data_IF_275219783489
#
_entry.id   IF_275219783489
#
_cell.length_a   1.000
_cell.length_b   1.000
_cell.length_c   1.000
_cell.angle_alpha   90.00
_cell.angle_beta   90.00
_cell.angle_gamma   90.00
#
_symmetry.space_group_name_H-M   'P 1'
#
loop_
_entity.id
_entity.type
_entity.pdbx_description
1 polymer ?
#
# COMPACT_ATOMS: atom_id res chain seq x y z
N UNK A 1 -21.98 2.01 -12.11
CA UNK A 1 -22.25 3.03 -11.25
C UNK A 1 -23.42 4.04 -11.72
N UNK A 2 -24.47 4.50 -10.82
CA UNK A 2 -25.29 5.20 -11.46
C UNK A 2 -24.74 6.72 -10.13
N UNK A 3 -25.24 7.86 -11.09
CA UNK A 3 -24.77 9.46 -9.86
C UNK A 3 -26.09 9.94 -9.43
N UNK A 4 -26.28 10.44 -8.24
CA UNK A 4 -26.73 10.35 -6.77
C UNK A 4 -27.13 12.10 -7.09
N UNK A 5 -28.21 12.63 -6.22
CA UNK A 5 -28.06 14.04 -5.96
C UNK A 5 -27.82 13.74 -4.13
N UNK A 6 -27.41 12.64 -4.03
CA UNK A 6 -27.38 13.16 -2.06
C UNK A 6 -25.88 13.38 -1.77
N UNK A 7 -26.08 14.18 -0.76
CA UNK A 7 -25.08 14.59 0.20
C UNK A 7 -24.50 13.27 1.21
N UNK A 8 -23.02 13.03 1.35
CA UNK A 8 -22.59 12.28 1.55
C UNK A 8 -21.56 12.63 2.71
N UNK A 9 -21.39 12.67 4.30
CA UNK A 9 -20.59 12.47 4.99
C UNK A 9 -20.30 11.23 5.03
N UNK A 10 -18.82 10.86 4.80
CA UNK A 10 -18.29 9.83 4.11
C UNK A 10 -17.67 9.24 5.42
N UNK A 11 -17.43 9.89 6.76
CA UNK A 11 -17.18 9.03 7.80
C UNK A 11 -18.55 8.54 8.58
N UNK A 12 -19.26 9.72 8.26
CA UNK A 12 -20.53 8.99 9.19
C UNK A 12 -21.26 7.56 8.52
N UNK A 13 -21.29 7.59 6.82
CA UNK A 13 -21.94 6.70 5.96
C UNK A 13 -20.53 5.49 6.52
N UNK A 14 -19.44 5.59 6.25
CA UNK A 14 -18.56 4.50 6.72
C UNK A 14 -18.54 3.72 7.98
N UNK A 15 -18.36 4.37 9.19
CA UNK A 15 -19.68 3.84 10.27
C UNK A 15 -20.96 3.47 10.25
N UNK A 16 -21.55 4.04 9.82
CA UNK A 16 -23.12 3.27 9.52
C UNK A 16 -23.15 1.74 8.79
N UNK A 17 -21.98 1.64 7.63
CA UNK A 17 -21.66 0.50 7.21
C UNK A 17 -21.10 -0.26 8.00
N UNK A 18 -20.51 -0.31 8.75
CA UNK A 18 -19.15 -1.34 9.02
C UNK A 18 -20.05 -1.59 10.67
N UNK A 19 -21.00 -0.75 11.04
CA UNK A 19 -21.72 -1.41 12.09
C UNK A 19 -23.11 -2.33 11.78
N UNK A 20 -22.87 -2.65 10.77
CA UNK A 20 -24.37 -3.83 9.95
C UNK A 20 -23.10 -4.83 9.04
N UNK A 21 -22.32 -4.74 8.48
CA UNK A 21 -21.42 -5.48 7.63
C UNK A 21 -20.58 -6.05 8.74
N UNK A 22 -19.82 -6.97 8.57
CA UNK A 22 -18.20 -7.56 8.81
C UNK A 22 -17.46 -7.21 7.82
N UNK A 23 -17.54 -7.68 6.16
CA UNK A 23 -16.87 -7.34 5.27
C UNK A 23 -17.24 -6.34 4.26
N UNK A 24 -16.22 -5.20 4.71
CA UNK A 24 -16.29 -3.56 4.17
C UNK A 24 -15.23 -3.07 4.08
N UNK A 25 -15.01 -2.35 3.30
CA UNK A 25 -14.08 -1.22 2.69
C UNK A 25 -14.18 0.14 2.40
N UNK A 26 -13.19 1.04 2.78
CA UNK A 26 -13.06 2.21 2.64
C UNK A 26 -11.41 2.61 1.52
N UNK A 27 -11.71 2.44 0.23
CA UNK A 27 -10.41 3.12 -0.66
C UNK A 27 -10.89 4.65 -0.44
N UNK A 28 -9.58 5.24 0.12
CA UNK A 28 -9.62 6.80 0.41
C UNK A 28 -8.69 7.86 -0.23
N UNK A 29 -9.14 8.87 -0.93
CA UNK A 29 -8.08 9.80 -1.22
C UNK A 29 -7.53 10.88 -0.08
N UNK A 30 -7.62 10.59 1.20
CA UNK A 30 -7.01 11.07 2.49
C UNK A 30 -7.79 12.00 3.32
N UNK A 31 -7.34 12.70 3.96
CA UNK A 31 -8.13 13.76 5.03
C UNK A 31 -7.85 15.03 4.73
N UNK A 32 -9.21 15.48 4.77
CA UNK A 32 -9.49 16.72 4.20
C UNK A 32 -8.64 17.22 2.93
N UNK A 33 -8.78 16.18 1.80
CA UNK A 33 -8.51 16.38 0.55
C UNK A 33 -9.55 17.25 -0.30
N UNK A 34 -9.33 17.89 -1.21
CA UNK A 34 -9.93 18.68 -2.06
C UNK A 34 -10.29 18.31 -3.40
N UNK A 35 -9.81 17.14 -3.87
CA UNK A 35 -9.47 16.15 -4.96
C UNK A 35 -9.67 14.43 -4.58
N UNK A 36 -9.91 13.80 -5.75
CA UNK A 36 -9.53 12.87 -5.62
C UNK A 36 -11.03 12.08 -4.86
N UNK A 37 -11.35 10.48 -5.04
CA UNK A 37 -12.30 9.55 -4.83
C UNK A 37 -12.34 9.10 -3.20
N UNK A 38 -12.99 8.62 -2.39
CA UNK A 38 -13.76 7.69 -1.48
C UNK A 38 -14.68 6.71 -2.28
N UNK A 39 -14.15 5.71 -2.08
CA UNK A 39 -15.18 4.35 -2.48
C UNK A 39 -15.26 3.85 -1.22
N UNK A 40 -16.56 3.56 -0.61
CA UNK A 40 -17.29 2.74 0.74
C UNK A 40 -17.96 1.33 0.13
N UNK A 41 -17.89 0.84 0.57
CA UNK A 41 -18.79 -0.57 0.21
C UNK A 41 -18.80 -1.66 0.92
N UNK A 42 -19.37 -2.80 0.47
CA UNK A 42 -19.71 -3.73 1.12
C UNK A 42 -19.54 -5.18 -0.07
N UNK A 43 -18.90 -6.43 0.46
CA UNK A 43 -19.18 -7.31 -0.75
C UNK A 43 -19.08 -8.84 -0.03
N UNK A 44 -18.87 -9.82 -0.83
CA UNK A 44 -19.27 -11.17 -0.12
C UNK A 44 -17.65 -11.50 -0.60
N UNK A 45 -17.32 -12.45 0.40
CA UNK A 45 -15.90 -12.94 0.59
C UNK A 45 -15.83 -14.09 -0.89
N UNK A 46 -14.75 -13.57 -1.65
CA UNK A 46 -14.72 -14.27 -2.65
C UNK A 46 -13.15 -15.37 -2.47
N UNK A 47 -13.00 -16.52 -2.15
CA UNK A 47 -11.91 -17.00 -2.08
C UNK A 47 -11.26 -17.75 -3.68
N UNK A 48 -12.04 -17.20 -5.07
CA UNK A 48 -11.35 -17.27 -6.26
C UNK A 48 -10.28 -15.80 -6.81
N UNK A 49 -10.83 -15.18 -6.19
CA UNK A 49 -10.57 -13.53 -6.26
C UNK A 49 -10.22 -13.20 -8.05
N UNK A 50 -9.71 -12.27 -8.21
CA UNK A 50 -10.06 -11.79 -9.68
C UNK A 50 -8.91 -11.82 -10.55
N UNK A 51 -7.89 -13.17 -10.11
CA UNK A 51 -7.22 -13.63 -11.33
C UNK A 51 -7.35 -14.45 -12.44
N UNK A 52 -8.48 -14.15 -12.73
CA UNK A 52 -9.29 -14.45 -14.40
C UNK A 52 -9.33 -13.32 -15.13
N UNK A 53 -9.54 -12.12 -14.55
CA UNK A 53 -10.14 -11.24 -15.01
C UNK A 53 -8.86 -10.47 -15.84
N UNK A 54 -9.67 -10.13 -17.63
CA UNK A 54 -8.14 -9.85 -18.40
C UNK A 54 -8.24 -8.42 -18.49
N UNK A 55 -7.20 -7.82 -18.37
CA UNK A 55 -6.67 -6.63 -18.47
C UNK A 55 -7.31 -5.46 -19.35
N UNK A 56 -7.59 -6.13 -20.83
CA UNK A 56 -8.15 -5.88 -21.77
C UNK A 56 -10.02 -5.74 -21.78
N UNK A 57 -10.30 -6.16 -20.54
CA UNK A 57 -11.88 -6.34 -20.69
C UNK A 57 -12.73 -5.35 -21.38
N UNK A 58 -12.31 -4.44 -20.72
CA UNK A 58 -13.27 -3.33 -20.61
C UNK A 58 -12.39 -2.36 -22.36
N UNK A 59 -11.66 -3.09 -22.71
CA UNK A 59 -11.32 -2.41 -24.09
C UNK A 59 -12.14 -2.33 -25.51
N UNK A 60 -13.01 -3.08 -25.30
CA UNK A 60 -13.82 -3.22 -26.40
C UNK A 60 -14.87 -2.38 -26.90
N UNK A 61 -15.19 -0.90 -26.25
CA UNK A 61 -15.90 -0.75 -25.98
C UNK A 61 -15.18 1.54 -26.07
N UNK A 62 -14.20 1.99 -25.77
CA UNK A 62 -13.12 2.58 -25.64
C UNK A 62 -12.38 2.93 -26.31
N UNK A 63 -11.81 2.64 -27.29
CA UNK A 63 -10.57 2.83 -27.70
C UNK A 63 -10.27 4.58 -28.84
N UNK A 64 -10.69 5.08 -28.06
CA UNK A 64 -10.67 6.69 -28.37
C UNK A 64 -10.50 7.80 -27.56
N UNK A 65 -10.54 7.41 -26.08
CA UNK A 65 -10.60 8.80 -25.80
C UNK A 65 -10.32 8.90 -24.02
N UNK A 66 -9.40 9.27 -23.36
CA UNK A 66 -8.75 10.09 -22.32
C UNK A 66 -7.54 9.46 -21.53
N UNK A 67 -6.52 9.48 -21.88
CA UNK A 67 -5.20 10.08 -21.17
C UNK A 67 -5.43 11.59 -21.59
N UNK A 68 -6.05 12.06 -20.26
CA UNK A 68 -6.01 13.41 -19.67
C UNK A 68 -7.80 14.38 -19.54
N UNK A 69 -8.74 13.49 -19.67
CA UNK A 69 -9.69 13.84 -18.76
C UNK A 69 -10.11 13.63 -17.32
N UNK A 70 -9.97 14.06 -16.41
CA UNK A 70 -10.65 13.80 -15.01
C UNK A 70 -11.99 13.04 -15.19
N UNK A 71 -12.07 12.01 -15.58
CA UNK A 71 -13.40 11.76 -15.98
C UNK A 71 -14.70 12.08 -14.87
N UNK A 72 -16.28 12.19 -15.45
CA UNK A 72 -17.17 12.73 -14.80
C UNK A 72 -17.89 11.44 -13.45
N UNK A 73 -16.88 10.29 -14.04
CA UNK A 73 -17.00 8.95 -13.52
C UNK A 73 -16.41 8.35 -12.43
N UNK A 74 -16.51 7.59 -11.49
CA UNK A 74 -15.71 7.05 -10.83
C UNK A 74 -14.39 6.09 -11.45
N UNK A 75 -13.48 5.90 -10.45
CA UNK A 75 -12.47 5.07 -11.00
C UNK A 75 -12.91 3.53 -10.96
N UNK A 76 -12.99 3.53 -9.78
CA UNK A 76 -13.96 1.66 -9.50
C UNK A 76 -14.95 1.76 -10.22
N UNK A 77 -15.36 0.93 -10.65
CA UNK A 77 -16.55 0.32 -11.92
C UNK A 77 -17.90 -0.12 -11.12
N UNK A 78 -17.34 -1.77 -10.33
CA UNK A 78 -17.43 -3.43 -9.84
C UNK A 78 -16.39 -4.35 -10.23
N UNK A 79 -16.41 -4.88 -9.29
CA UNK A 79 -15.52 -5.87 -9.27
C UNK A 79 -14.91 -6.13 -7.57
N UNK A 80 -13.57 -6.27 -7.49
CA UNK A 80 -12.95 -6.93 -6.33
C UNK A 80 -12.37 -5.92 -5.74
N UNK A 81 -12.30 -5.66 -4.45
CA UNK A 81 -11.67 -5.24 -3.36
C UNK A 81 -10.67 -5.88 -2.20
N UNK A 82 -9.59 -6.06 -1.80
CA UNK A 82 -8.79 -7.44 -1.40
C UNK A 82 -7.55 -7.03 -1.18
N UNK A 83 -6.69 -7.40 -1.04
CA UNK A 83 -5.57 -7.75 -0.89
C UNK A 83 -4.85 -9.13 -1.24
N UNK A 84 -3.42 -9.05 -1.66
CA UNK A 84 -2.24 -10.50 -1.88
C UNK A 84 -1.50 -9.67 -0.78
N UNK A 85 -1.42 -11.14 0.18
CA UNK A 85 -0.23 -11.29 1.02
C UNK A 85 1.29 -11.33 0.60
N UNK A 86 2.26 -11.04 1.04
CA UNK A 86 3.96 -10.94 0.64
C UNK A 86 4.23 -12.20 0.65
N UNK A 87 3.68 -13.86 1.23
CA UNK A 87 4.22 -14.92 1.16
C UNK A 87 3.45 -15.74 -0.05
N UNK A 88 2.46 -15.22 -0.25
CA UNK A 88 1.39 -16.19 -1.31
C UNK A 88 2.20 -15.87 -2.46
N UNK A 89 2.54 -14.47 -2.94
CA UNK A 89 3.33 -13.90 -3.88
C UNK A 89 4.77 -14.43 -3.79
N UNK A 90 5.67 -14.86 -2.75
CA UNK A 90 6.85 -15.68 -2.77
C UNK A 90 6.75 -16.58 -2.89
N UNK A 91 5.74 -17.74 -2.78
CA UNK A 91 5.39 -18.78 -3.15
C UNK A 91 5.26 -18.92 -4.85
N UNK A 92 4.59 -17.99 -5.30
CA UNK A 92 4.41 -17.38 -6.74
C UNK A 92 5.76 -17.25 -8.08
N UNK A 93 6.79 -16.77 -7.41
CA UNK A 93 7.58 -16.23 -7.29
C UNK A 93 8.74 -17.27 -7.60
N UNK A 94 8.63 -18.19 -6.79
CA UNK A 94 9.72 -19.69 -6.65
C UNK A 94 10.11 -19.35 -5.46
N UNK A 95 9.99 -18.15 -4.35
CA UNK A 95 11.00 -17.94 -2.84
C UNK A 95 10.50 -19.33 -1.87
N UNK A 96 11.89 -19.44 -1.03
CA UNK A 96 11.36 -19.83 0.22
C UNK A 96 10.04 -18.75 0.96
N UNK A 97 9.02 -19.13 1.63
CA UNK A 97 7.95 -18.45 2.39
C UNK A 97 7.30 -19.48 3.34
N UNK A 98 6.99 -18.44 4.79
CA UNK A 98 6.51 -18.94 6.07
C UNK A 98 5.31 -19.26 5.49
N UNK A 99 4.45 -19.92 6.19
CA UNK A 99 2.89 -20.27 6.12
C UNK A 99 2.68 -19.18 7.03
N UNK A 100 1.58 -18.25 5.88
CA UNK A 100 0.75 -17.09 6.74
C UNK A 100 -0.68 -17.62 7.24
N UNK A 101 -0.89 -17.25 8.29
CA UNK A 101 -2.40 -17.22 8.06
C UNK A 101 -3.10 -16.66 7.92
N UNK A 102 -3.02 -15.14 6.77
CA UNK A 102 -3.69 -14.61 6.08
C UNK A 102 -4.58 -14.77 5.06
N UNK A 103 -3.06 -15.34 4.07
CA UNK A 103 -3.47 -15.32 2.86
C UNK A 103 -3.93 -14.10 2.09
N UNK A 104 -4.14 -14.39 0.67
CA UNK A 104 -5.03 -12.93 -0.56
C UNK A 104 -6.45 -13.25 0.44
N UNK A 105 -7.10 -12.47 -0.04
CA UNK A 105 -8.28 -11.93 0.46
C UNK A 105 -9.09 -11.37 -0.07
N UNK A 106 -10.10 -11.37 -0.71
CA UNK A 106 -11.04 -10.46 -1.68
C UNK A 106 -12.43 -10.39 -1.18
N UNK A 107 -13.42 -9.29 -1.53
CA UNK A 107 -14.48 -9.06 -1.75
C UNK A 107 -15.02 -9.17 -2.81
N UNK A 108 -15.85 -9.75 -3.39
CA UNK A 108 -16.75 -9.76 -4.79
C UNK A 108 -17.77 -8.25 -4.24
N UNK A 109 -17.65 -7.21 -4.46
CA UNK A 109 -18.30 -6.01 -4.01
C UNK A 109 -19.83 -6.07 -4.80
N UNK A 110 -20.88 -5.85 -3.76
CA UNK A 110 -22.26 -6.30 -4.09
C UNK A 110 -22.52 -5.00 -3.97
N UNK A 111 -22.19 -3.63 -3.07
CA UNK A 111 -22.95 -2.30 -2.86
C UNK A 111 -21.77 -1.35 -2.74
N UNK A 112 -21.62 -0.39 -3.30
CA UNK A 112 -20.54 0.51 -3.19
C UNK A 112 -21.24 2.10 -3.49
N UNK A 113 -20.73 2.92 -2.56
CA UNK A 113 -20.64 4.42 -3.40
C UNK A 113 -19.39 5.00 -3.24
N UNK A 114 -19.37 6.16 -4.06
CA UNK A 114 -17.81 6.77 -4.84
C UNK A 114 -18.78 8.09 -4.57
N UNK A 115 -17.12 8.70 -3.38
CA UNK A 115 -17.55 10.72 -3.72
C UNK A 115 -16.42 11.24 -4.20
N UNK A 116 -16.75 11.95 -5.41
CA UNK A 116 -15.76 12.86 -5.66
C UNK A 116 -15.47 13.96 -5.06
N UNK A 117 -14.70 14.28 -4.78
CA UNK A 117 -14.59 15.55 -3.59
C UNK A 117 -13.86 16.76 -4.00
N UNK A 118 -13.61 16.67 -5.53
CA UNK A 118 -13.43 17.83 -6.31
C UNK A 118 -15.20 18.46 -6.78
N UNK A 119 -15.94 17.82 -6.95
CA UNK A 119 -17.26 18.36 -7.48
C UNK A 119 -18.65 17.79 -6.23
N UNK A 120 -18.05 17.07 -4.97
CA UNK A 120 -19.19 16.70 -4.04
C UNK A 120 -20.11 15.61 -5.11
N UNK A 121 -19.57 14.80 -6.04
CA UNK A 121 -20.78 14.27 -7.01
C UNK A 121 -20.93 13.08 -5.87
N UNK A 122 -21.79 12.28 -5.84
CA UNK A 122 -22.20 11.18 -5.67
C UNK A 122 -22.62 9.50 -6.37
N UNK A 123 -21.93 9.20 -6.01
CA UNK A 123 -22.00 7.87 -7.02
C UNK A 123 -22.05 6.49 -6.61
N UNK A 124 -23.31 5.50 -6.90
CA UNK A 124 -23.99 4.51 -6.55
C UNK A 124 -23.94 3.05 -7.15
N UNK A 125 -23.37 1.82 -6.70
CA UNK A 125 -23.09 0.54 -7.36
C UNK A 125 -24.07 -0.21 -6.09
N UNK A 126 -25.34 -0.94 -7.00
CA UNK A 126 -25.73 -1.98 -6.24
C UNK A 126 -26.93 -1.08 -5.59
N UNK A 127 -27.38 -1.75 -4.47
CA UNK A 127 -28.34 -1.39 -3.61
C UNK A 127 -27.69 -0.80 -2.12
N UNK A 128 -27.19 0.43 -1.89
CA UNK A 128 -26.58 0.94 -0.83
C UNK A 128 -27.41 0.53 -0.02
N UNK A 129 -27.15 -0.01 2.03
CA UNK A 129 -27.69 0.01 2.61
C UNK A 129 -28.15 0.92 3.32
N UNK A 130 -29.39 1.41 3.34
CA UNK A 130 -30.21 2.77 3.36
C UNK A 130 -30.96 2.31 5.18
N UNK A 131 -30.47 3.53 6.51
CA UNK A 131 -31.48 3.23 6.98
C UNK A 131 -30.98 4.13 8.54
N UNK A 132 -31.75 4.38 9.38
CA UNK A 132 -31.38 5.40 10.70
C UNK A 132 -29.99 4.21 11.61
N UNK A 133 -28.58 5.23 11.63
CA UNK A 133 -27.58 4.74 12.61
C UNK A 133 -28.66 4.08 13.71
N UNK A 134 -28.43 2.58 14.26
CA UNK A 134 -28.19 2.65 15.30
C UNK A 134 -27.42 2.90 16.07
N UNK A 135 -27.43 3.81 17.07
CA UNK A 135 -26.53 4.77 18.11
C UNK A 135 -24.78 4.21 17.99
N UNK A 136 -24.33 5.27 17.80
CA UNK A 136 -22.81 4.69 17.76
C UNK A 136 -22.34 3.78 18.26
N UNK A 137 -21.44 2.45 18.40
CA UNK A 137 -21.03 2.00 19.38
C UNK A 137 -20.48 2.85 20.71
N UNK A 138 -20.91 2.71 21.74
CA UNK A 138 -20.22 3.43 22.53
C UNK A 138 -19.27 3.26 23.38
N UNK A 139 -18.08 4.27 22.38
CA UNK A 139 -16.61 4.34 23.07
C UNK A 139 -16.92 4.84 24.12
N UNK A 140 -16.73 4.04 25.26
CA UNK A 140 -16.58 4.31 26.78
C UNK A 140 -15.66 5.64 27.15
N UNK A 141 -16.51 7.01 26.80
CA UNK A 141 -15.74 8.00 27.05
C UNK A 141 -15.23 7.84 28.19
N UNK A 142 -14.46 6.92 28.94
CA UNK A 142 -13.08 6.85 29.95
C UNK A 142 -12.53 8.58 30.08
N UNK A 143 -12.79 9.24 30.50
CA UNK A 143 -12.12 10.95 30.35
C UNK A 143 -10.22 10.53 31.15
N UNK A 144 -10.17 8.72 30.77
CA UNK A 144 -8.86 8.73 31.09
C UNK A 144 -7.89 8.91 30.02
N UNK A 145 -7.06 9.79 29.40
CA UNK A 145 -6.01 9.98 28.83
C UNK A 145 -5.26 7.89 29.07
N UNK A 146 -5.55 7.14 27.79
CA UNK A 146 -4.82 5.78 27.90
C UNK A 146 -3.45 6.33 28.07
N UNK A 147 -2.94 5.47 29.25
CA UNK A 147 -1.10 5.25 29.28
C UNK A 147 -0.65 4.65 28.14
N UNK A 148 0.07 4.76 26.96
CA UNK A 148 0.96 4.67 26.05
C UNK A 148 1.18 3.15 26.21
N UNK A 149 0.58 2.36 25.22
CA UNK A 149 0.35 0.69 25.21
C UNK A 149 2.01 1.07 24.28
N UNK A 150 2.97 -0.20 25.22
CA UNK A 150 4.46 -0.55 24.72
C UNK A 150 3.97 -1.10 23.40
N UNK A 151 4.72 -0.71 22.12
CA UNK A 151 4.61 -2.25 21.36
C UNK A 151 6.11 -3.05 22.01
N UNK A 152 5.44 -4.33 21.46
CA UNK A 152 6.88 -5.25 21.39
C UNK A 152 7.36 -4.88 19.84
N UNK A 153 8.40 -5.47 19.72
CA UNK A 153 9.39 -5.39 18.37
C UNK A 153 9.76 -7.24 18.27
N UNK A 154 10.18 -7.56 17.04
CA UNK A 154 10.54 -8.41 16.75
C UNK A 154 11.70 -8.59 16.74
N UNK A 155 12.47 -7.73 16.60
CA UNK A 155 14.25 -7.52 16.99
C UNK A 155 14.42 -6.14 17.64
N UNK A 156 15.21 -6.41 18.72
CA UNK A 156 16.34 -5.03 19.28
C UNK A 156 16.65 -4.10 18.16
N UNK A 157 17.24 -2.67 18.07
CA UNK A 157 18.04 -2.02 17.25
C UNK A 157 19.11 -2.84 16.81
N UNK A 158 19.67 -3.32 17.88
CA UNK A 158 21.44 -3.94 17.87
C UNK A 158 21.03 -5.43 16.89
N UNK A 159 19.95 -5.72 16.95
CA UNK A 159 19.64 -7.48 16.36
C UNK A 159 19.43 -6.97 14.95
N UNK A 160 18.60 -5.70 14.73
CA UNK A 160 18.28 -5.67 13.20
C UNK A 160 19.45 -4.83 12.75
N UNK A 161 20.38 -3.70 13.24
CA UNK A 161 21.82 -3.45 12.79
C UNK A 161 22.66 -4.79 12.66
N UNK A 162 22.56 -5.91 13.05
CA UNK A 162 23.29 -7.01 12.97
C UNK A 162 22.51 -7.75 12.11
N UNK A 163 21.47 -7.56 11.49
CA UNK A 163 20.42 -7.78 10.43
C UNK A 163 21.16 -7.48 8.91
N UNK A 164 21.30 -6.05 9.22
CA UNK A 164 21.85 -5.26 8.12
C UNK A 164 23.21 -5.49 7.64
N UNK A 165 24.26 -5.64 8.62
CA UNK A 165 25.33 -5.87 8.81
C UNK A 165 26.12 -7.39 7.91
N UNK A 166 24.90 -8.43 8.17
CA UNK A 166 24.69 -9.47 7.34
C UNK A 166 24.21 -9.15 6.03
N UNK A 167 23.35 -8.82 5.81
CA UNK A 167 22.34 -8.29 4.47
C UNK A 167 23.74 -7.12 3.35
N UNK A 168 24.54 -6.36 4.17
CA UNK A 168 26.14 -5.82 3.72
C UNK A 168 26.48 -7.03 3.16
N UNK A 169 26.84 -7.39 4.05
CA UNK A 169 27.72 -9.23 3.64
C UNK A 169 27.54 -10.40 2.48
N UNK A 170 26.24 -10.40 2.37
CA UNK A 170 25.67 -11.30 1.15
C UNK A 170 25.82 -9.99 -0.16
N UNK A 171 25.52 -8.83 -0.38
CA UNK A 171 25.90 -8.15 -1.13
C UNK A 171 26.85 -7.25 -1.48
N UNK A 172 27.89 -7.93 -0.51
CA UNK A 172 29.72 -8.13 -0.86
C UNK A 172 29.85 -9.15 -1.46
N UNK A 173 29.47 -9.99 -1.55
CA UNK A 173 29.80 -11.88 -2.38
C UNK A 173 29.08 -11.52 -3.88
N UNK A 174 28.40 -10.71 -3.54
CA UNK A 174 27.61 -10.35 -5.16
C UNK A 174 26.09 -11.43 -5.50
N UNK A 175 25.50 -11.54 -4.33
CA UNK A 175 24.09 -12.64 -4.17
C UNK A 175 23.18 -11.83 -4.53
N UNK A 176 23.44 -10.36 -4.17
CA UNK A 176 22.19 -9.16 -4.48
C UNK A 176 23.09 -8.24 -4.44
N UNK A 177 22.43 -6.96 -5.18
CA UNK A 177 22.50 -5.53 -5.26
C UNK A 177 21.87 -5.02 -4.01
N UNK A 178 20.42 -5.43 -3.49
CA UNK A 178 19.82 -4.31 -2.86
C UNK A 178 18.61 -5.61 -2.06
N UNK A 179 18.73 -5.47 -0.58
CA UNK A 179 17.81 -6.20 0.07
C UNK A 179 17.11 -5.71 0.91
N UNK A 180 15.70 -5.22 0.93
CA UNK A 180 14.26 -5.04 1.54
C UNK A 180 14.49 -5.28 2.73
N UNK A 181 15.35 -5.65 3.69
CA UNK A 181 15.21 -6.46 4.99
C UNK A 181 14.39 -5.64 5.45
N UNK A 182 13.05 -6.15 6.39
CA UNK A 182 12.20 -5.88 7.45
C UNK A 182 12.18 -6.24 8.65
N UNK A 183 11.08 -5.66 9.80
CA UNK A 183 10.95 -6.25 10.74
C UNK A 183 9.39 -5.61 10.98
N UNK A 184 9.05 -5.82 12.12
CA UNK A 184 7.65 -5.46 12.71
C UNK A 184 7.24 -5.42 14.37
N UNK A 185 6.68 -4.16 14.60
CA UNK A 185 6.06 -3.91 15.92
C UNK A 185 4.93 -4.61 16.03
N UNK A 186 4.47 -4.83 16.98
CA UNK A 186 3.14 -5.65 18.06
C UNK A 186 2.80 -5.00 18.80
N UNK A 187 1.24 -4.69 18.97
CA UNK A 187 0.16 -3.72 20.22
C UNK A 187 -0.88 -5.28 20.22
N UNK A 188 -0.35 -6.04 21.59
CA UNK A 188 -1.58 -7.00 21.88
C UNK A 188 -2.62 -6.11 21.88
N UNK A 189 -3.62 -6.89 21.91
CA UNK A 189 -4.89 -6.80 22.85
C UNK A 189 -6.34 -6.50 21.40
N UNK A 190 -7.48 -5.89 21.77
CA UNK A 190 -8.35 -5.73 21.40
C UNK A 190 -8.27 -3.81 21.09
N UNK A 191 -8.18 -3.60 19.55
CA UNK A 191 -8.10 -1.88 19.24
C UNK A 191 -9.73 -1.84 18.60
N UNK A 192 -9.87 -0.74 18.24
CA UNK A 192 -10.91 -0.43 17.49
C UNK A 192 -10.30 0.27 16.17
N UNK A 193 -10.35 -0.79 15.71
CA UNK A 193 -10.29 -0.90 13.78
C UNK A 193 -10.47 0.94 13.12
N UNK A 194 -11.62 0.83 13.49
CA UNK A 194 -12.50 2.52 12.70
C UNK A 194 -11.88 3.61 13.24
N UNK A 195 -11.77 3.57 14.54
CA UNK A 195 -10.92 4.66 15.59
C UNK A 195 -9.65 5.39 15.23
N UNK A 196 -8.89 4.11 14.93
CA UNK A 196 -7.89 3.78 14.72
C UNK A 196 -7.35 4.27 13.05
N UNK A 197 -8.10 3.68 12.22
CA UNK A 197 -7.93 4.56 11.25
C UNK A 197 -8.22 5.91 11.11
N UNK A 198 -9.21 6.51 10.84
CA UNK A 198 -9.29 7.84 11.47
C UNK A 198 -8.28 8.61 11.98
N UNK A 199 -7.51 8.02 12.88
CA UNK A 199 -6.04 8.80 13.60
C UNK A 199 -4.81 8.70 12.69
N UNK A 200 -5.22 7.27 11.71
CA UNK A 200 -3.88 7.38 10.81
C UNK A 200 -4.48 8.34 9.68
N UNK A 201 -5.01 8.49 9.38
CA UNK A 201 -5.52 9.02 8.45
C UNK A 201 -5.42 10.40 8.22
N UNK A 202 -5.76 10.86 9.64
CA UNK A 202 -5.66 12.21 9.76
C UNK A 202 -4.20 12.65 10.22
N UNK A 203 -3.29 11.56 10.53
CA UNK A 203 -1.84 12.28 10.82
C UNK A 203 -1.27 11.94 9.16
N UNK A 204 -1.64 11.20 8.56
CA UNK A 204 -0.70 10.84 7.33
C UNK A 204 -1.34 10.73 6.12
N UNK A 205 -1.21 11.49 5.80
CA UNK A 205 -2.06 11.89 4.37
C UNK A 205 -1.10 10.92 3.01
N UNK A 206 -2.04 10.45 3.17
CA UNK A 206 -1.42 9.29 1.26
C UNK A 206 -2.42 9.74 0.54
N UNK A 207 -1.75 8.74 -0.78
CA UNK A 207 -2.32 8.56 -2.09
C UNK A 207 -3.33 7.67 -2.54
N UNK A 208 -3.05 6.41 -1.35
CA UNK A 208 -3.56 5.19 -0.94
C UNK A 208 -3.68 5.11 0.46
N UNK A 209 -4.86 5.95 0.80
CA UNK A 209 -5.12 5.84 2.54
C UNK A 209 -6.14 4.63 1.89
N UNK A 210 -6.58 3.62 2.61
CA UNK A 210 -7.82 2.74 3.49
C UNK A 210 -7.95 2.29 4.36
N UNK A 211 -9.34 1.35 4.49
CA UNK A 211 -9.95 0.48 5.80
C UNK A 211 -10.32 -0.58 4.63
N UNK A 212 -9.53 -1.90 4.81
CA UNK A 212 -10.16 -2.81 4.04
C UNK A 212 -10.40 -3.98 5.70
N UNK A 213 -11.57 -4.62 5.52
CA UNK A 213 -11.85 -5.72 6.37
C UNK A 213 -12.55 -6.84 6.11
N UNK A 214 -12.21 -7.71 6.36
CA UNK A 214 -12.26 -8.92 5.47
C UNK A 214 -12.26 -9.82 6.57
N UNK A 215 -13.52 -10.65 6.85
CA UNK A 215 -13.61 -11.37 8.02
C UNK A 215 -13.13 -10.87 9.68
N UNK A 216 -11.77 -11.65 10.07
CA UNK A 216 -11.71 -11.00 11.60
C UNK A 216 -10.15 -10.47 10.96
N UNK A 217 -9.96 -10.05 10.12
CA UNK A 217 -8.73 -9.30 9.75
C UNK A 217 -9.14 -7.36 9.01
N UNK A 218 -8.43 -6.62 9.69
CA UNK A 218 -8.45 -5.47 9.32
C UNK A 218 -7.56 -4.85 9.05
N UNK A 219 -6.86 -4.06 7.24
CA UNK A 219 -6.26 -3.46 6.87
C UNK A 219 -6.21 -2.41 6.95
N UNK A 220 -5.47 -1.30 8.14
CA UNK A 220 -5.92 0.40 7.46
C UNK A 220 -3.72 0.50 7.30
N UNK A 221 -4.11 1.45 6.25
CA UNK A 221 -3.72 1.86 4.88
C UNK A 221 -3.41 3.29 5.02
N UNK A 222 -2.18 3.70 4.87
CA UNK A 222 -1.88 5.22 4.54
C UNK A 222 -0.52 5.24 4.04
N UNK A 223 -0.47 4.26 2.57
CA UNK A 223 0.77 3.93 1.83
C UNK A 223 0.89 4.98 0.85
N UNK A 224 1.75 5.50 1.06
CA UNK A 224 2.09 6.75 -0.55
C UNK A 224 2.42 5.84 -1.46
N UNK A 225 3.05 4.30 -2.02
CA UNK A 225 3.26 4.00 -2.73
C UNK A 225 2.54 2.92 -3.75
N UNK A 226 2.31 3.50 -5.09
CA UNK A 226 1.62 2.42 -6.45
C UNK A 226 2.13 1.43 -6.55
N UNK A 227 1.88 0.21 -6.32
CA UNK A 227 2.32 -1.22 -6.52
C UNK A 227 2.30 -1.08 -8.39
N UNK A 228 0.85 -1.08 -8.45
CA UNK A 228 0.46 -1.51 -10.03
C UNK A 228 -0.82 -1.03 -9.89
N UNK A 229 -0.93 -0.06 -11.16
CA UNK A 229 -2.34 0.66 -12.18
C UNK A 229 -2.58 0.02 -13.30
N UNK A 230 -3.48 -0.43 -13.59
CA UNK A 230 -3.61 -0.89 -15.15
C UNK A 230 -5.29 0.17 -15.53
N UNK A 231 -5.40 0.19 -16.94
CA UNK A 231 -6.36 0.57 -17.64
C UNK A 231 -6.64 0.68 -19.01
N UNK A 232 -7.11 -0.04 -19.92
CA UNK A 232 -7.81 0.06 -20.96
C UNK A 232 -6.79 -0.85 -21.93
N UNK A 233 -5.90 -1.65 -20.80
CA UNK A 233 -4.47 -2.77 -21.25
C UNK A 233 -3.20 -1.59 -21.34
N UNK A 234 -3.58 -0.47 -20.89
CA UNK A 234 -1.95 0.11 -20.54
C UNK A 234 -1.57 -0.78 -18.68
N UNK A 235 -0.13 -0.79 -18.48
CA UNK A 235 0.24 -0.71 -17.26
C UNK A 235 1.29 0.10 -16.90
N UNK A 236 1.14 0.49 -15.25
CA UNK A 236 1.90 1.87 -14.71
C UNK A 236 2.52 0.97 -12.96
N UNK A 237 3.61 1.55 -13.01
CA UNK A 237 4.08 1.13 -11.65
C UNK A 237 4.94 2.77 -10.96
N UNK A 238 4.83 3.00 -10.07
CA UNK A 238 5.00 4.22 -9.39
C UNK A 238 6.01 3.74 -9.11
N UNK A 239 7.37 3.30 -8.25
CA UNK A 239 8.27 3.17 -7.33
C UNK A 239 8.57 4.62 -7.10
N UNK A 240 8.95 4.45 -5.46
CA UNK A 240 9.57 5.76 -4.69
C UNK A 240 10.93 5.10 -3.97
N UNK A 241 11.56 6.23 -4.04
CA UNK A 241 12.93 6.31 -3.30
C UNK A 241 13.54 7.31 -3.01
N UNK A 242 13.84 7.74 -1.53
CA UNK A 242 13.77 8.99 -1.10
C UNK A 242 12.54 10.13 -0.90
N UNK A 243 13.00 10.35 0.33
CA UNK A 243 11.65 11.52 1.09
C UNK A 243 12.53 12.59 1.31
N UNK A 244 11.94 13.97 1.58
CA UNK A 244 12.27 14.82 2.00
C UNK A 244 11.58 15.57 3.48
N UNK A 245 11.33 16.14 3.98
CA UNK A 245 10.18 17.13 4.42
C UNK A 245 9.86 18.24 3.74
N UNK A 246 9.04 19.32 3.79
CA UNK A 246 8.73 20.54 3.68
C UNK A 246 9.90 21.19 4.48
N UNK A 247 10.10 22.45 3.68
CA UNK A 247 10.82 23.43 4.23
C UNK A 247 9.93 24.38 5.02
N UNK A 248 10.51 24.89 5.85
CA UNK A 248 9.91 26.20 6.67
C UNK A 248 9.20 27.08 5.97
N UNK A 249 9.70 27.14 5.22
CA UNK A 249 10.20 28.45 4.16
C UNK A 249 10.29 28.12 2.60
N UNK A 250 9.75 28.52 1.21
CA UNK A 250 9.78 28.51 -0.18
C UNK A 250 11.37 28.14 -0.24
N UNK A 251 12.29 28.75 0.00
CA UNK A 251 13.95 28.80 -0.23
C UNK A 251 14.03 27.55 0.19
N UNK A 252 14.11 26.94 1.55
CA UNK A 252 14.46 26.20 2.10
C UNK A 252 13.69 24.84 1.69
N UNK A 253 12.55 25.20 0.99
CA UNK A 253 11.24 23.88 0.36
C UNK A 253 11.74 23.61 -0.89
N UNK A 254 12.59 24.35 -1.79
CA UNK A 254 12.96 24.35 -2.77
C UNK A 254 14.43 23.79 -2.72
N UNK A 255 15.03 24.29 -1.78
CA UNK A 255 16.61 23.46 -1.19
C UNK A 255 16.45 21.85 -1.56
N UNK A 256 15.50 21.39 -0.32
CA UNK A 256 15.05 19.97 0.08
C UNK A 256 14.64 19.40 -1.34
N UNK A 257 14.31 19.75 -1.91
CA UNK A 257 13.68 19.11 -3.39
C UNK A 257 14.78 18.96 -4.28
N UNK A 258 15.47 20.11 -4.33
CA UNK A 258 16.63 19.71 -5.30
C UNK A 258 18.33 18.96 -4.70
N UNK A 259 17.87 19.13 -3.13
CA UNK A 259 18.75 18.15 -2.64
C UNK A 259 18.66 16.55 -2.82
N UNK A 260 16.80 16.38 -3.08
CA UNK A 260 16.16 14.80 -3.11
C UNK A 260 17.02 14.40 -4.72
N UNK A 261 16.71 15.30 -5.48
CA UNK A 261 17.21 15.00 -7.08
C UNK A 261 18.64 14.84 -7.24
N UNK A 262 19.06 15.65 -6.78
CA UNK A 262 20.81 15.63 -6.49
C UNK A 262 21.25 14.09 -5.99
N UNK A 263 20.48 13.56 -4.97
CA UNK A 263 21.12 13.01 -4.09
C UNK A 263 21.64 11.65 -4.95
N UNK A 264 23.15 10.99 -4.82
CA UNK A 264 22.98 9.86 -5.68
C UNK A 264 22.74 8.12 -4.86
N UNK A 265 22.59 8.69 -3.67
CA UNK A 265 22.04 7.43 -3.29
C UNK A 265 20.49 7.02 -3.10
N UNK A 266 20.17 8.29 -3.39
CA UNK A 266 18.08 7.77 -3.34
C UNK A 266 18.17 7.42 -5.34
N UNK A 267 19.34 8.21 -6.10
CA UNK A 267 19.24 7.99 -7.58
C UNK A 267 19.51 6.71 -8.30
N UNK A 268 20.36 5.99 -7.00
CA UNK A 268 20.72 4.94 -7.73
C UNK A 268 20.11 3.89 -7.01
N UNK A 269 19.12 3.50 -5.80
CA UNK A 269 17.84 2.77 -5.21
C UNK A 269 17.42 2.87 -6.38
N UNK A 270 17.05 4.40 -6.91
CA UNK A 270 15.72 4.30 -7.51
C UNK A 270 15.91 3.84 -9.21
N UNK A 271 17.21 3.63 -9.39
CA UNK A 271 17.50 3.07 -10.95
C UNK A 271 17.52 1.59 -10.84
N UNK A 272 17.94 1.08 -9.39
CA UNK A 272 17.62 -0.26 -9.20
C UNK A 272 16.37 -0.81 -9.17
N UNK A 273 15.21 -0.24 -8.45
CA UNK A 273 14.06 -0.72 -8.32
C UNK A 273 13.79 -0.16 -9.90
N UNK A 274 13.75 1.16 -11.02
CA UNK A 274 12.80 0.87 -11.97
C UNK A 274 13.52 -0.23 -13.15
N UNK A 275 15.21 -0.56 -12.98
CA UNK A 275 15.53 -1.56 -13.96
C UNK A 275 14.50 -2.82 -13.73
N UNK A 276 14.73 -3.48 -12.24
CA UNK A 276 13.74 -4.93 -11.86
C UNK A 276 12.44 -4.53 -12.32
N UNK A 277 11.30 -3.42 -12.56
CA UNK A 277 10.43 -3.31 -12.58
C UNK A 277 9.95 -3.05 -14.34
N UNK A 278 10.97 -2.90 -15.04
CA UNK A 278 10.98 -2.74 -16.79
C UNK A 278 11.18 -4.36 -16.80
N UNK A 279 12.11 -4.86 -16.23
CA UNK A 279 11.98 -6.96 -16.37
C UNK A 279 11.03 -7.15 -16.24
N UNK A 280 9.95 -6.77 -14.88
CA UNK A 280 8.81 -7.33 -14.63
C UNK A 280 7.96 -6.98 -15.69
N UNK A 281 7.73 -6.09 -15.89
CA UNK A 281 6.91 -5.83 -16.96
C UNK A 281 7.28 -6.44 -18.51
N UNK A 282 8.87 -6.34 -18.85
CA UNK A 282 8.73 -7.10 -20.24
C UNK A 282 8.14 -8.29 -20.78
N UNK A 283 8.28 -9.36 -19.35
CA UNK A 283 7.19 -10.32 -19.39
C UNK A 283 6.21 -10.62 -19.83
N UNK A 284 5.44 -9.31 -19.33
CA UNK A 284 3.85 -9.40 -19.51
C UNK A 284 3.15 -8.03 -20.72
N UNK A 285 4.17 -7.69 -21.05
CA UNK A 285 3.81 -6.02 -22.01
C UNK A 285 4.63 -6.98 -23.23
N UNK A 286 3.30 -6.37 -24.06
CA UNK A 286 3.84 -6.35 -25.82
C UNK A 286 5.42 -5.80 -25.89
N UNK A 287 6.32 -6.42 -26.96
CA UNK A 287 7.66 -5.71 -27.05
C UNK A 287 7.93 -4.65 -27.66
N UNK A 288 8.45 -3.86 -26.80
CA UNK A 288 9.08 -2.21 -27.49
C UNK A 288 8.05 -1.65 -26.61
N UNK A 289 7.24 -2.20 -26.16
CA UNK A 289 6.21 -0.91 -25.29
C UNK A 289 6.41 -0.65 -24.39
N UNK A 290 7.62 -1.48 -23.55
CA UNK A 290 7.95 -1.29 -21.92
C UNK A 290 8.93 0.23 -22.00
N UNK A 291 8.38 1.11 -21.34
CA UNK A 291 9.01 2.75 -20.92
C UNK A 291 9.17 3.25 -19.53
N UNK A 292 10.32 4.28 -19.67
CA UNK A 292 10.45 4.49 -18.28
C UNK A 292 9.82 5.83 -19.10
N UNK A 293 8.54 6.28 -18.00
CA UNK A 293 8.20 7.90 -18.69
C UNK A 293 8.47 8.52 -17.96
N UNK A 294 8.73 9.11 -16.58
CA UNK A 294 9.14 9.74 -15.48
C UNK A 294 10.36 8.82 -15.11
N UNK A 295 11.58 9.77 -14.67
CA UNK A 295 12.68 8.86 -13.96
C UNK A 295 13.18 10.57 -12.77
N UNK A 296 13.32 9.87 -11.41
CA UNK A 296 13.70 11.12 -10.24
C UNK A 296 13.20 12.34 -10.46
N UNK A 297 11.39 12.30 -10.39
CA UNK A 297 10.64 13.31 -10.39
C UNK A 297 10.37 13.52 -9.31
N UNK A 298 10.21 14.76 -8.80
CA UNK A 298 9.87 14.99 -7.41
C UNK A 298 8.35 15.57 -7.44
N UNK A 299 7.73 14.72 -6.84
CA UNK A 299 6.15 15.25 -6.46
C UNK A 299 6.34 15.41 -5.01
N UNK A 300 5.84 16.76 -4.96
CA UNK A 300 5.62 17.44 -3.79
C UNK A 300 4.44 16.94 -3.05
N UNK A 301 4.16 16.38 -1.94
CA UNK A 301 3.21 16.19 -1.11
C UNK A 301 2.63 17.69 0.14
N UNK A 302 2.18 17.28 0.67
CA UNK A 302 1.26 18.93 2.14
C UNK A 302 2.67 18.43 3.12
N UNK A 303 3.06 17.08 3.37
CA UNK A 303 4.22 17.39 4.23
C UNK A 303 5.33 16.35 3.89
N UNK A 304 5.80 16.09 2.89
CA UNK A 304 6.53 15.57 2.07
C UNK A 304 6.80 16.02 0.78
N UNK A 305 8.22 15.92 0.50
CA UNK A 305 8.74 15.39 -1.27
C UNK A 305 9.03 14.21 -1.38
N UNK A 306 8.93 13.86 -2.67
CA UNK A 306 9.10 12.26 -3.10
C UNK A 306 9.88 11.63 -4.13
N UNK A 307 11.07 11.28 -4.35
CA UNK A 307 11.56 10.96 -5.84
C UNK A 307 11.08 10.20 -6.33
N UNK A 308 10.03 9.52 -7.31
CA UNK A 308 9.35 9.31 -8.19
C UNK A 308 9.47 8.46 -9.39
N UNK A 309 9.58 7.52 -9.86
CA UNK A 309 9.61 7.37 -10.97
C UNK A 309 8.32 6.22 -11.49
N UNK A 310 8.42 6.34 -13.26
CA UNK A 310 7.12 5.93 -13.66
C UNK A 310 7.43 4.80 -14.58
N UNK A 311 7.62 3.81 -14.71
CA UNK A 311 7.44 2.77 -15.88
C UNK A 311 6.18 1.86 -15.92
N UNK A 312 5.92 1.88 -17.41
CA UNK A 312 4.92 1.75 -17.75
C UNK A 312 5.06 0.52 -19.93
N UNK A 313 3.92 -0.09 -19.72
CA UNK A 313 3.99 -0.99 -21.00
C UNK A 313 2.75 -1.38 -21.16
N UNK A 314 2.70 -1.72 -22.32
CA UNK A 314 1.08 -2.08 -22.77
C UNK A 314 1.01 -3.60 -22.79
N UNK A 315 0.31 -4.17 -21.91
CA UNK A 315 -0.47 -5.66 -21.75
C UNK A 315 -0.55 -6.30 -23.19
N UNK A 316 -0.01 -7.65 -23.07
CA UNK A 316 -0.21 -8.38 -24.39
C UNK A 316 -1.95 -8.51 -24.06
N UNK A 317 -2.54 -8.75 -25.32
CA UNK A 317 -3.60 -9.69 -25.47
C UNK A 317 -3.84 -10.60 -24.85
N UNK A 318 -5.53 -10.82 -23.71
CA UNK A 318 -5.60 -11.58 -23.11
C UNK A 318 -5.23 -11.87 -21.98
N UNK A 319 -4.08 -10.77 -21.33
CA UNK A 319 -3.43 -10.89 -20.28
C UNK A 319 -4.31 -10.88 -19.38
N UNK A 320 -4.15 -11.85 -18.07
CA UNK A 320 -4.96 -11.83 -16.87
C UNK A 320 -4.23 -11.08 -15.90
N UNK A 321 -4.76 -10.86 -14.54
CA UNK A 321 -4.65 -9.99 -13.49
C UNK A 321 -3.44 -11.09 -12.95
N UNK A 322 -3.89 -12.77 -13.10
CA UNK A 322 -3.26 -13.84 -12.35
C UNK A 322 -2.02 -13.82 -13.37
N UNK A 323 -1.26 -13.30 -14.52
CA UNK A 323 -0.58 -13.42 -14.86
C UNK A 323 0.43 -12.07 -15.13
N UNK A 324 -0.62 -10.87 -14.69
CA UNK A 324 0.42 -9.79 -14.15
C UNK A 324 1.50 -10.00 -12.50
N UNK A 325 0.52 -10.45 -11.90
CA UNK A 325 0.93 -10.67 -10.42
C UNK A 325 1.80 -11.82 -10.71
N UNK A 326 1.92 -13.20 -11.14
CA UNK A 326 2.84 -13.75 -11.47
C UNK A 326 4.13 -13.65 -11.75
N UNK A 327 4.02 -11.96 -12.88
CA UNK A 327 5.64 -11.73 -13.13
C UNK A 327 5.68 -10.72 -12.38
N UNK A 328 4.99 -9.93 -12.08
CA UNK A 328 5.28 -8.10 -11.18
C UNK A 328 5.36 -8.64 -9.38
N UNK A 329 4.92 -9.40 -8.57
CA UNK A 329 4.71 -9.75 -7.46
C UNK A 329 5.87 -10.55 -6.52
N UNK A 330 6.18 -10.53 -5.71
CA UNK A 330 6.01 -9.37 -4.79
C UNK A 330 6.81 -7.94 -5.31
N UNK A 331 6.70 -7.06 -5.28
CA UNK A 331 6.98 -5.68 -5.62
C UNK A 331 8.37 -5.80 -5.33
N UNK A 332 9.68 -5.30 -6.17
CA UNK A 332 10.85 -4.76 -5.90
C UNK A 332 11.25 -4.07 -5.28
N UNK A 333 10.54 -3.19 -4.81
CA UNK A 333 11.11 -2.31 -3.91
C UNK A 333 10.62 -3.01 -2.24
N UNK A 334 9.93 -3.92 -2.34
CA UNK A 334 9.88 -4.25 -0.91
C UNK A 334 10.41 -5.65 -1.12
N UNK A 335 11.20 -6.22 -2.45
CA UNK A 335 12.07 -7.64 -1.71
C UNK A 335 13.60 -7.12 -2.35
N UNK A 336 14.10 -6.84 -3.40
CA UNK A 336 15.55 -7.05 -4.02
C UNK A 336 15.86 -6.96 -5.62
N UNK A 337 16.62 -6.95 -5.51
CA UNK A 337 17.46 -6.93 -6.86
C UNK A 337 18.93 -8.49 -7.18
N UNK A 338 19.17 -9.26 -7.54
CA UNK A 338 18.04 -9.69 -8.46
C UNK A 338 16.61 -10.23 -7.57
N UNK A 339 15.19 -10.60 -7.76
CA UNK A 339 14.51 -10.45 -6.92
C UNK A 339 14.31 -12.16 -6.58
N UNK A 340 14.23 -13.33 -7.60
CA UNK A 340 14.56 -14.36 -6.60
C UNK A 340 15.56 -14.68 -5.01
N UNK A 341 16.73 -14.07 -5.43
CA UNK A 341 17.97 -14.39 -4.61
C UNK A 341 17.94 -13.60 -3.31
N UNK A 342 17.63 -12.32 -3.67
CA UNK A 342 16.98 -11.25 -2.65
C UNK A 342 15.82 -11.85 -1.69
N UNK A 343 14.68 -12.17 -2.26
CA UNK A 343 13.49 -12.92 -1.39
C UNK A 343 14.02 -14.04 -0.68
N UNK A 344 15.06 -15.54 -1.19
CA UNK A 344 15.70 -16.16 -0.43
C UNK A 344 16.53 -15.92 0.37
N UNK A 345 17.37 -14.83 0.52
CA UNK A 345 18.10 -14.42 1.43
C UNK A 345 17.26 -13.78 2.85
N UNK A 346 16.35 -12.98 2.07
CA UNK A 346 15.48 -12.19 3.11
C UNK A 346 14.70 -12.90 4.11
N UNK A 347 14.30 -14.35 3.54
CA UNK A 347 13.49 -15.35 4.41
C UNK A 347 14.57 -16.07 5.66
N UNK A 348 15.68 -16.09 5.17
CA UNK A 348 16.85 -16.14 6.34
C UNK A 348 16.90 -15.77 7.55
N UNK A 349 17.26 -14.45 6.75
CA UNK A 349 17.15 -12.68 7.67
C UNK A 349 16.44 -12.62 8.29
N UNK A 350 15.70 -12.88 8.29
CA UNK A 350 13.95 -12.54 8.98
C UNK A 350 13.50 -14.31 9.45
N UNK A 351 14.12 -14.79 9.73
CA UNK A 351 14.19 -16.09 10.36
C UNK A 351 13.07 -16.75 10.17
N UNK A 352 12.83 -16.88 8.66
CA UNK A 352 11.56 -17.43 7.83
C UNK A 352 9.94 -17.22 8.59
N UNK A 353 10.40 -16.18 9.11
CA UNK A 353 8.85 -15.35 9.74
C UNK A 353 8.24 -14.90 8.61
N UNK A 354 6.79 -15.28 8.72
CA UNK A 354 5.81 -14.50 7.56
C UNK A 354 6.19 -12.75 7.37
N UNK A 355 5.69 -12.10 6.69
CA UNK A 355 5.24 -10.63 6.18
C UNK A 355 3.90 -10.64 6.27
N UNK A 356 3.08 -11.19 6.39
CA UNK A 356 1.95 -11.40 5.80
C UNK A 356 1.38 -10.57 5.12
N UNK A 357 0.25 -9.54 5.08
CA UNK A 357 -0.33 -8.69 4.40
C UNK A 357 0.75 -7.57 4.21
N UNK A 358 1.42 -7.43 5.40
CA UNK A 358 2.34 -6.15 4.72
C UNK A 358 3.82 -6.83 3.81
N UNK A 359 4.06 -5.67 3.42
CA UNK A 359 5.05 -5.93 2.00
C UNK A 359 4.14 -6.54 1.36
N UNK A 360 2.79 -7.02 0.99
CA UNK A 360 1.98 -7.01 0.02
C UNK A 360 1.58 -6.36 -0.86
N UNK A 361 0.17 -6.32 -1.21
CA UNK A 361 -0.69 -5.03 -2.26
C UNK A 361 -1.99 -5.33 -1.99
N UNK A 362 -2.67 -3.95 -1.66
CA UNK A 362 -4.01 -4.01 -1.75
C UNK A 362 -4.61 -2.46 -2.57
N UNK A 363 -5.92 -2.92 -2.80
CA UNK A 363 -6.44 -1.96 -3.54
C UNK A 363 -8.05 -2.89 -4.02
N UNK A 364 -7.79 -2.16 -5.17
CA UNK A 364 -9.38 -2.63 -6.33
C UNK A 364 -8.77 -3.25 -7.33
N UNK A 365 -9.80 -4.19 -8.01
CA UNK A 365 -9.19 -4.70 -9.25
C UNK A 365 -11.00 -5.00 -10.42
N UNK A 366 -11.28 -4.22 -11.32
CA UNK A 366 -12.43 -4.01 -12.04
C UNK A 366 -12.57 -5.50 -12.79
N UNK A 367 -13.95 -5.70 -13.03
CA UNK A 367 -14.54 -6.22 -14.00
C UNK A 367 -14.19 -5.85 -15.42
N UNK A 368 -13.82 -4.83 -15.34
CA UNK A 368 -13.47 -4.25 -16.76
C UNK A 368 -11.74 -4.05 -16.84
N UNK A 369 -11.30 -4.87 -16.35
CA UNK A 369 -9.48 -4.97 -16.63
C UNK A 369 -9.16 -4.09 -15.86
N UNK A 370 -9.68 -2.55 -15.18
CA UNK A 370 -9.00 -1.79 -14.25
C UNK A 370 -8.81 -2.34 -12.94
N UNK A 371 -7.24 -1.81 -12.53
CA UNK A 371 -6.62 -2.18 -11.02
C UNK A 371 -6.07 -0.75 -10.81
N UNK A 372 -6.17 -0.77 -9.22
CA UNK A 372 -5.25 -0.09 -8.58
C UNK A 372 -4.95 -0.70 -7.14
N UNK A 373 -3.44 -1.04 -7.17
CA UNK A 373 -2.88 -2.02 -6.41
C UNK A 373 -1.93 -0.75 -5.36
N UNK A 374 -1.81 -0.73 -4.44
CA UNK A 374 -0.81 0.20 -3.54
C UNK A 374 -0.19 -1.06 -2.86
N UNK A 375 1.19 -0.56 -2.72
CA UNK A 375 1.91 -1.67 -1.45
C UNK A 375 1.65 -1.43 0.10
N UNK A 376 1.62 -2.71 0.91
CA UNK A 376 0.80 -2.56 2.13
C UNK A 376 2.35 -2.41 2.67
N UNK A 377 2.51 -0.57 2.91
CA UNK A 377 3.09 0.13 3.90
C UNK A 377 2.91 1.07 4.38
N UNK A 378 3.44 1.43 5.82
CA UNK A 378 2.66 2.62 6.62
C UNK A 378 1.52 2.36 6.85
N UNK A 379 0.99 1.08 6.97
CA UNK A 379 0.04 0.66 7.35
C UNK A 379 -0.21 -0.42 8.52
N UNK A 380 -1.53 -0.83 9.17
CA UNK A 380 -1.61 -1.66 10.62
C UNK A 380 -2.10 -2.65 10.10
N UNK A 381 -2.44 -3.73 10.43
CA UNK A 381 -3.01 -4.92 10.15
C UNK A 381 -3.42 -5.64 11.56
N UNK A 382 -4.55 -5.93 11.37
CA UNK A 382 -5.16 -6.37 13.22
C UNK A 382 -6.17 -7.25 12.91
N UNK A 383 -6.36 -7.82 13.70
CA UNK A 383 -7.19 -9.19 14.64
C UNK A 383 -7.86 -8.65 15.15
N UNK A 384 -8.42 -10.25 16.14
CA UNK A 384 -9.07 -9.76 17.42
C UNK A 384 -8.16 -9.55 18.70
N UNK A 385 -7.24 -10.14 18.45
CA UNK A 385 -6.16 -10.41 19.68
C UNK A 385 -4.97 -9.15 19.50
N UNK A 386 -4.13 -8.78 18.43
CA UNK A 386 -3.21 -8.05 17.76
C UNK A 386 -3.53 -6.79 17.07
N UNK A 387 -2.23 -5.85 16.81
CA UNK A 387 -2.66 -5.00 16.01
C UNK A 387 -1.15 -4.87 15.34
N UNK A 388 -0.54 -5.13 14.25
CA UNK A 388 0.93 -5.31 13.63
C UNK A 388 1.63 -4.45 12.84
N UNK A 389 2.43 -3.71 13.17
CA UNK A 389 2.88 -2.89 12.02
C UNK A 389 4.40 -3.33 11.45
N UNK A 390 4.48 -3.19 10.14
CA UNK A 390 5.50 -3.71 9.47
C UNK A 390 6.39 -2.36 9.01
N UNK A 391 8.30 -2.82 9.26
CA UNK A 391 8.89 -1.38 8.85
C UNK A 391 10.02 -2.11 8.27
N UNK A 392 10.48 -1.28 7.37
CA UNK A 392 11.97 -1.94 6.60
C UNK A 392 12.35 -0.95 5.63
N UNK A 393 13.61 -1.32 4.81
CA UNK A 393 14.40 -0.53 4.54
C UNK A 393 14.97 -1.71 3.50
N UNK A 394 15.33 -0.49 1.95
CA UNK A 394 16.66 -0.92 0.90
C UNK A 394 17.68 -1.26 1.32
N UNK A 395 18.28 -2.43 1.78
CA UNK A 395 19.87 -2.36 2.27
C UNK A 395 20.65 -2.63 0.82
N UNK A 396 21.35 -1.50 0.99
CA UNK A 396 22.65 -1.28 -0.38
C UNK A 396 24.34 -1.62 0.12
N UNK A 397 25.17 -1.69 -0.51
CA UNK A 397 26.49 -1.61 0.38
C UNK A 397 27.08 -0.56 0.47
N UNK A 398 26.43 0.44 0.14
CA UNK A 398 26.40 2.24 0.93
C UNK A 398 26.00 2.49 1.93
N UNK A 399 24.55 1.67 2.54
CA UNK A 399 23.85 1.70 4.23
C UNK A 399 24.46 1.59 4.92
N UNK A 400 24.31 2.60 6.26
CA UNK A 400 24.90 2.00 7.30
C UNK A 400 24.11 1.62 8.35
N UNK A 401 24.14 1.05 8.82
CA UNK A 401 23.19 0.55 9.93
C UNK A 401 22.34 1.26 10.91
N UNK A 402 22.83 2.39 11.38
CA UNK A 402 22.90 3.11 12.30
C UNK A 402 21.35 3.94 11.91
N UNK A 403 21.54 4.48 10.71
CA UNK A 403 20.76 5.15 9.82
C UNK A 403 19.21 4.44 9.33
N UNK A 404 19.30 3.24 8.72
CA UNK A 404 18.35 2.31 8.07
C UNK A 404 17.88 1.99 9.73
N UNK A 405 18.37 1.82 11.00
CA UNK A 405 17.31 1.53 12.57
C UNK A 405 16.74 2.30 12.32
N UNK A 406 17.19 4.00 12.61
CA UNK A 406 16.46 5.37 12.58
C UNK A 406 15.44 5.48 11.87
N UNK A 407 15.48 5.12 10.61
CA UNK A 407 14.38 5.25 9.39
C UNK A 407 12.77 4.11 9.62
N UNK A 408 13.88 2.78 10.22
CA UNK A 408 12.80 2.04 10.71
C UNK A 408 12.14 2.54 11.80
N UNK A 409 12.53 3.00 12.62
CA UNK A 409 12.05 3.72 13.69
C UNK A 409 11.06 4.70 13.22
N UNK A 410 11.73 5.80 12.56
CA UNK A 410 11.04 6.72 11.87
C UNK A 410 9.77 6.12 11.53
N UNK A 411 9.60 5.29 10.23
CA UNK A 411 8.55 4.66 9.69
C UNK A 411 7.28 4.04 10.19
N UNK A 412 7.83 3.87 11.50
CA UNK A 412 6.54 3.24 12.33
C UNK A 412 6.09 3.86 13.54
N UNK A 413 6.48 4.79 13.61
CA UNK A 413 5.93 5.91 14.50
C UNK A 413 4.53 5.82 14.36
N UNK A 414 4.42 6.74 13.27
CA UNK A 414 2.97 7.05 12.77
C UNK A 414 1.92 6.14 12.89
N UNK A 415 2.10 4.92 12.23
CA UNK A 415 1.30 3.82 12.34
C UNK A 415 0.95 3.63 13.87
N UNK A 416 1.91 3.37 14.74
CA UNK A 416 1.91 2.92 15.87
C UNK A 416 1.11 4.05 16.86
N UNK A 417 1.19 5.57 16.86
CA UNK A 417 1.05 6.64 17.14
C UNK A 417 -0.77 6.40 17.10
N UNK A 418 -1.13 6.36 15.64
CA UNK A 418 -2.67 5.92 15.45
C UNK A 418 -3.18 4.30 16.43
N UNK A 419 -2.30 3.85 16.78
CA UNK A 419 -3.41 2.66 17.41
C UNK A 419 -3.50 3.10 19.55
N UNK A 420 -2.21 3.88 19.95
CA UNK A 420 -2.11 5.02 20.65
C UNK A 420 -0.92 4.31 21.52
N UNK A 421 0.06 3.74 20.76
CA UNK A 421 0.95 2.88 21.13
C UNK A 421 2.66 3.63 20.50
N UNK A 422 3.41 3.34 21.62
CA UNK A 422 4.63 4.01 21.60
C UNK A 422 5.55 2.71 21.18
N UNK A 423 6.67 3.31 20.05
CA UNK A 423 7.86 2.28 20.09
C UNK A 423 8.19 1.61 21.38
N UNK A 424 8.83 0.59 21.11
CA UNK A 424 9.50 -0.09 22.59
C UNK A 424 10.81 1.17 22.92
N UNK A 425 10.89 1.07 24.17
CA UNK A 425 12.24 1.50 24.76
C UNK A 425 13.35 1.74 23.88
N UNK A 426 13.94 0.45 23.80
CA UNK A 426 14.95 0.25 22.70
C UNK A 426 14.73 1.19 21.25
N UNK A 427 13.93 1.55 21.06
CA UNK A 427 13.83 1.82 19.63
C UNK A 427 14.03 3.69 19.59
N UNK A 428 13.38 4.32 21.29
CA UNK A 428 13.30 5.81 21.08
C UNK A 428 14.79 6.43 21.44
N UNK A 429 15.44 6.82 20.48
CA UNK A 429 15.87 7.66 20.62
C UNK A 429 16.11 9.23 20.77
#
# INVERSE_FOLDING_TARGET
>A
MRRTDAEIDVVGAFRALASRHEDVFWLDAGDRTTDGWSVLGVGERDARGPGHVRLDAGSSAAAGAAAGARGEEPPFRGGWVGWLDYDSGAVTAGAPAASSETGPAWLWVTAAIAVDHATGAVWEMGQWPRGPLSEPFGGSEGDESPTPIAASARNTPTEYAALIERARETIRAGDAYQLCLTTRFEVAGRHDPIGTYLRLRAATPAHHGGFVRIGDRALLSASPETFLHAEGGSIRTRPIKGTRPRGADAASDAALAAELVASPKERAENVMIVDLMRNDLSRVCAPGTVRVEGLWEVETYPAVHQLVSTVSGTAVEGLTVRELWGATFPAGSMTGAPKLSAMTVLHELESAAPRGVYSGCFGYVGVDGTLDLAMVIRSIVMDAERAVVGAGGGITWGSVASEEVDEVATKARAPLAALEAELPDAWRR
#
